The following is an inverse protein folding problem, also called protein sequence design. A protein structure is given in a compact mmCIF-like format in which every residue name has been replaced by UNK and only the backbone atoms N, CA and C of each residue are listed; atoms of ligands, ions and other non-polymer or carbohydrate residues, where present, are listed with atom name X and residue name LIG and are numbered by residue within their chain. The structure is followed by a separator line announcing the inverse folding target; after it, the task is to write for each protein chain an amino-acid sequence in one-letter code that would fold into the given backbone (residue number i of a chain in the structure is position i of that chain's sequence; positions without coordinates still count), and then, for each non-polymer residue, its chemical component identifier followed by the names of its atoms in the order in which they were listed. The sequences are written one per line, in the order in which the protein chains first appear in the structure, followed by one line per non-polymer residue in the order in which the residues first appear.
data_IF_169267286672
#
_entry.id   IF_169267286672
#
_cell.length_a   1.000
_cell.length_b   1.000
_cell.length_c   1.000
_cell.angle_alpha   90.00
_cell.angle_beta   90.00
_cell.angle_gamma   90.00
#
_symmetry.space_group_name_H-M   'P 1'
#
loop_
_entity.id
_entity.type
_entity.pdbx_description
1 polymer ?
#
# COMPACT_ATOMS: atom_id res chain seq x y z
N UNK A 1 -20.60 -25.20 42.12
CA UNK A 1 -20.17 -24.68 41.00
C UNK A 1 -20.10 -22.86 41.12
N UNK A 2 -19.00 -22.29 41.15
CA UNK A 2 -18.84 -20.54 41.57
C UNK A 2 -18.70 -20.21 39.82
N UNK A 3 -19.85 -19.19 39.97
CA UNK A 3 -19.97 -18.10 38.97
C UNK A 3 -18.93 -17.12 39.43
N UNK A 4 -17.55 -17.02 39.13
CA UNK A 4 -17.09 -15.52 38.95
C UNK A 4 -17.28 -14.56 37.67
N UNK A 5 -17.60 -13.59 38.24
CA UNK A 5 -18.36 -12.42 37.58
C UNK A 5 -17.38 -11.68 37.12
N UNK A 6 -15.84 -11.75 36.79
CA UNK A 6 -14.94 -11.25 36.13
C UNK A 6 -15.11 -9.59 35.43
N UNK A 7 -14.86 -8.68 35.92
CA UNK A 7 -15.50 -7.12 35.57
C UNK A 7 -15.19 -7.23 34.30
N UNK A 8 -15.81 -7.09 32.71
CA UNK A 8 -15.30 -6.37 31.51
C UNK A 8 -14.48 -5.49 31.46
N UNK A 9 -14.26 -5.12 32.12
CA UNK A 9 -12.78 -3.92 32.07
C UNK A 9 -11.71 -3.85 32.65
N UNK A 10 -10.37 -4.77 32.65
CA UNK A 10 -9.46 -4.54 33.83
C UNK A 10 -8.81 -2.58 34.02
N UNK A 11 -9.47 -2.21 35.52
CA UNK A 11 -8.60 -0.87 35.72
C UNK A 11 -7.46 -0.43 34.93
N UNK A 12 -6.67 -1.42 34.55
CA UNK A 12 -5.72 -0.77 33.65
C UNK A 12 -5.77 -0.26 32.15
N UNK A 13 -7.09 -0.71 31.63
CA UNK A 13 -7.71 0.05 30.70
C UNK A 13 -7.96 1.52 30.34
N UNK A 14 -7.96 1.48 31.46
CA UNK A 14 -8.34 3.46 31.63
C UNK A 14 -7.82 4.32 30.95
N UNK A 15 -6.37 4.28 31.03
CA UNK A 15 -5.49 5.14 30.48
C UNK A 15 -5.61 5.18 28.93
N UNK A 16 -5.76 3.67 28.07
CA UNK A 16 -5.80 3.04 27.08
C UNK A 16 -7.32 3.83 26.28
N UNK A 17 -8.16 3.67 26.79
CA UNK A 17 -9.30 3.87 26.63
C UNK A 17 -9.54 5.84 26.83
N UNK A 18 -9.19 6.53 27.01
CA UNK A 18 -8.63 7.76 27.36
C UNK A 18 -8.07 8.40 25.91
N UNK A 19 -6.73 7.93 25.66
CA UNK A 19 -6.04 7.87 24.51
C UNK A 19 -6.98 7.37 23.58
N UNK A 20 -7.66 6.70 23.32
CA UNK A 20 -8.66 6.21 21.99
C UNK A 20 -9.82 7.37 22.00
N UNK A 21 -10.31 7.55 23.04
CA UNK A 21 -11.04 8.60 22.99
C UNK A 21 -10.58 10.13 22.25
N UNK A 22 -9.37 10.62 23.20
CA UNK A 22 -8.84 11.49 22.88
C UNK A 22 -8.52 11.44 21.46
N UNK A 23 -8.03 10.54 20.76
CA UNK A 23 -7.82 10.73 19.04
C UNK A 23 -9.06 10.40 18.39
N UNK A 24 -10.00 10.25 18.50
CA UNK A 24 -11.49 10.15 18.18
C UNK A 24 -11.60 11.26 18.16
N UNK A 25 -12.22 12.26 19.36
CA UNK A 25 -11.72 13.78 19.49
C UNK A 25 -11.21 14.51 18.69
N UNK A 26 -10.28 14.43 18.52
CA UNK A 26 -9.21 14.99 17.98
C UNK A 26 -9.70 14.75 16.21
N UNK A 27 -10.08 13.66 15.73
CA UNK A 27 -10.28 12.83 14.84
C UNK A 27 -11.43 13.54 13.80
N UNK A 28 -12.18 13.35 14.76
CA UNK A 28 -13.70 13.95 14.56
C UNK A 28 -13.65 15.36 14.44
N UNK A 29 -12.81 16.71 15.46
CA UNK A 29 -12.76 18.18 15.16
C UNK A 29 -11.84 17.90 14.20
N UNK A 30 -10.86 17.64 13.91
CA UNK A 30 -10.53 17.69 12.32
C UNK A 30 -11.06 17.68 11.22
N UNK A 31 -11.58 16.51 10.84
CA UNK A 31 -12.76 16.13 9.88
C UNK A 31 -14.39 17.45 9.96
N UNK A 32 -14.63 17.57 11.26
CA UNK A 32 -15.60 18.42 11.00
C UNK A 32 -15.24 19.99 11.02
N UNK A 33 -13.89 20.38 11.54
CA UNK A 33 -13.08 21.64 10.93
C UNK A 33 -13.21 22.07 9.38
N UNK A 34 -12.78 20.28 8.81
CA UNK A 34 -12.59 20.67 7.47
C UNK A 34 -13.85 20.52 6.54
N UNK A 35 -14.88 19.92 7.28
CA UNK A 35 -16.42 20.26 6.56
C UNK A 35 -16.82 21.62 6.41
N UNK A 36 -16.71 22.29 7.64
CA UNK A 36 -17.26 23.39 8.33
C UNK A 36 -16.83 24.56 7.25
N UNK A 37 -15.49 24.41 6.96
CA UNK A 37 -14.95 25.57 6.73
C UNK A 37 -14.43 25.25 4.93
N UNK A 38 -14.98 23.65 4.23
CA UNK A 38 -14.98 23.32 3.34
C UNK A 38 -15.81 24.48 2.04
N UNK A 39 -15.12 25.15 0.82
CA UNK A 39 -16.32 26.11 0.11
C UNK A 39 -17.14 25.05 -0.48
N UNK A 40 -17.96 26.03 -0.69
CA UNK A 40 -19.37 25.18 -1.53
C UNK A 40 -18.76 24.55 -2.16
N UNK A 41 -18.70 23.21 -2.03
CA UNK A 41 -18.67 22.06 -2.98
C UNK A 41 -19.49 22.32 -4.55
N UNK A 42 -18.45 22.85 -5.44
CA UNK A 42 -18.88 23.62 -6.94
C UNK A 42 -18.46 21.77 -7.48
N UNK A 43 -19.10 20.62 -7.33
CA UNK A 43 -19.20 19.25 -7.57
C UNK A 43 -18.91 19.55 -9.37
N UNK A 44 -20.10 20.42 -9.82
CA UNK A 44 -19.30 20.86 -11.14
C UNK A 44 -18.12 21.45 -11.52
N UNK A 45 -17.30 21.97 -10.89
CA UNK A 45 -15.91 22.38 -11.12
C UNK A 45 -15.07 21.37 -11.19
N UNK A 46 -15.04 20.35 -10.16
CA UNK A 46 -14.12 18.59 -9.97
C UNK A 46 -15.06 17.87 -10.87
N UNK A 47 -16.00 17.95 -11.57
CA UNK A 47 -16.64 17.29 -12.86
C UNK A 47 -15.60 17.50 -14.03
N UNK A 48 -15.61 19.39 -13.97
CA UNK A 48 -15.14 19.70 -14.90
C UNK A 48 -13.73 19.60 -15.11
N UNK A 49 -13.16 19.19 -14.31
CA UNK A 49 -11.68 19.52 -13.94
C UNK A 49 -10.64 18.19 -14.49
N UNK A 50 -10.17 19.07 -15.97
CA UNK A 50 -9.43 18.04 -17.29
C UNK A 50 -8.42 17.80 -16.39
N UNK A 51 -7.30 18.43 -15.60
CA UNK A 51 -6.18 18.15 -14.95
C UNK A 51 -6.66 16.79 -14.09
N UNK A 52 -7.86 16.65 -13.30
CA UNK A 52 -8.15 15.84 -12.37
C UNK A 52 -8.30 14.16 -13.67
N UNK A 53 -9.33 14.65 -13.91
CA UNK A 53 -9.65 13.51 -14.95
C UNK A 53 -8.48 12.83 -16.29
N UNK A 54 -7.67 13.84 -16.31
CA UNK A 54 -5.83 12.89 -16.80
C UNK A 54 -5.29 12.69 -16.10
N UNK A 55 -5.15 12.69 -14.30
CA UNK A 55 -4.55 11.75 -13.25
C UNK A 55 -5.50 10.17 -13.10
N UNK A 56 -6.42 10.70 -13.23
CA UNK A 56 -7.72 9.77 -12.94
C UNK A 56 -7.12 8.70 -14.25
N UNK A 57 -6.86 8.79 -15.36
CA UNK A 57 -7.12 8.06 -16.24
C UNK A 57 -5.33 7.86 -16.62
N UNK A 58 -4.45 8.89 -16.40
CA UNK A 58 -3.00 8.26 -16.04
C UNK A 58 -3.23 6.75 -15.45
N UNK A 59 -3.83 7.10 -14.15
CA UNK A 59 -3.15 6.28 -12.79
C UNK A 59 -3.77 4.71 -13.17
N UNK A 60 -5.30 4.90 -14.01
CA UNK A 60 -5.83 4.11 -13.92
C UNK A 60 -5.10 2.97 -14.89
N UNK A 61 -4.60 3.49 -15.97
CA UNK A 61 -4.27 3.17 -17.76
C UNK A 61 -2.41 2.57 -16.84
N UNK A 62 -2.46 3.13 -15.94
CA UNK A 62 -0.54 2.31 -15.93
C UNK A 62 -1.05 1.09 -14.18
N UNK A 63 -1.90 1.81 -13.77
CA UNK A 63 -2.26 0.48 -12.99
C UNK A 63 -2.98 -0.91 -13.71
N UNK A 64 -3.61 -0.78 -14.55
CA UNK A 64 -3.96 -1.49 -15.73
C UNK A 64 -2.96 -2.39 -16.40
N UNK A 65 -2.10 -1.65 -17.20
CA UNK A 65 -0.93 -1.85 -17.88
C UNK A 65 -0.04 -3.00 -16.79
N UNK A 66 0.39 -2.67 -15.90
CA UNK A 66 1.27 -2.90 -14.46
C UNK A 66 0.62 -4.16 -14.26
N UNK A 67 -0.76 -4.94 -13.85
CA UNK A 67 -1.53 -5.97 -13.37
C UNK A 67 -1.48 -6.61 -14.93
N UNK A 68 -1.72 -6.38 -16.12
CA UNK A 68 -1.59 -7.19 -17.09
C UNK A 68 -0.22 -7.65 -17.09
N UNK A 69 1.33 -6.79 -17.61
CA UNK A 69 2.19 -7.34 -17.34
C UNK A 69 2.48 -8.35 -16.30
N UNK A 70 1.94 -8.21 -14.90
CA UNK A 70 2.14 -9.07 -13.80
C UNK A 70 1.66 -10.49 -13.99
N UNK A 71 0.16 -10.10 -13.72
CA UNK A 71 -0.60 -11.12 -14.22
C UNK A 71 -0.45 -11.71 -15.18
N UNK A 72 -0.12 -11.83 -16.30
CA UNK A 72 -0.20 -12.74 -17.54
C UNK A 72 1.14 -13.51 -17.19
N UNK A 73 2.81 -13.70 -16.35
CA UNK A 73 3.89 -14.26 -16.23
C UNK A 73 3.30 -15.15 -15.02
N UNK A 74 2.80 -14.06 -13.92
CA UNK A 74 2.12 -15.04 -12.66
C UNK A 74 1.15 -16.18 -12.77
N UNK A 75 -0.12 -16.52 -13.52
CA UNK A 75 -0.66 -17.38 -14.08
C UNK A 75 0.14 -18.58 -14.69
N UNK A 76 0.68 -18.64 -15.41
CA UNK A 76 2.16 -19.71 -16.08
C UNK A 76 2.80 -19.70 -14.89
N UNK A 77 3.32 -19.06 -13.85
CA UNK A 77 4.19 -19.42 -12.79
C UNK A 77 3.28 -20.43 -11.76
N UNK A 78 2.14 -19.91 -11.50
CA UNK A 78 1.51 -20.33 -9.89
C UNK A 78 1.02 -22.17 -10.63
N UNK A 79 0.75 -21.70 -12.13
CA UNK A 79 0.02 -23.68 -12.46
C UNK A 79 1.02 -23.99 -12.58
N UNK A 80 2.63 -23.39 -12.98
CA UNK A 80 4.00 -24.33 -12.67
C UNK A 80 4.28 -25.12 -11.47
N UNK A 81 4.36 -23.85 -10.26
CA UNK A 81 4.25 -24.42 -8.87
C UNK A 81 2.77 -25.26 -8.28
N UNK A 82 1.80 -25.24 -8.76
CA UNK A 82 0.90 -26.06 -8.17
C UNK A 82 1.15 -27.39 -8.95
N UNK A 83 1.20 -27.56 -9.98
CA UNK A 83 1.38 -29.25 -10.57
C UNK A 83 3.10 -29.60 -10.44
N UNK A 84 4.33 -29.14 -9.85
CA UNK A 84 5.47 -29.37 -9.71
C UNK A 84 5.95 -29.25 -8.48
N UNK A 85 6.45 -30.27 -7.53
CA UNK A 85 7.34 -29.66 -6.41
C UNK A 85 8.29 -30.10 -6.76
N UNK A 86 9.41 -28.90 -6.51
CA UNK A 86 10.73 -28.45 -6.43
C UNK A 86 11.46 -27.62 -5.74
N UNK A 87 12.67 -27.89 -5.01
CA UNK A 87 13.37 -27.27 -3.70
C UNK A 87 13.18 -25.92 -3.90
N UNK A 88 13.35 -25.27 -5.19
CA UNK A 88 12.87 -23.57 -4.54
C UNK A 88 11.81 -22.93 -4.65
N UNK A 89 10.73 -24.35 -3.96
CA UNK A 89 9.33 -23.74 -4.16
C UNK A 89 8.84 -22.83 -2.78
N UNK A 90 9.80 -23.24 -1.71
CA UNK A 90 9.46 -22.54 -0.45
C UNK A 90 10.13 -20.87 -0.60
N UNK A 91 11.32 -21.04 -1.50
CA UNK A 91 12.22 -19.78 -1.38
C UNK A 91 10.92 -18.29 -2.51
N UNK A 92 10.39 -19.35 -3.36
CA UNK A 92 9.92 -18.38 -3.99
C UNK A 92 7.95 -18.11 -3.36
N UNK A 93 7.59 -18.92 -2.76
CA UNK A 93 6.41 -18.48 -1.75
C UNK A 93 6.61 -17.11 -0.48
N UNK A 94 8.16 -17.32 -0.12
CA UNK A 94 8.63 -16.38 0.65
C UNK A 94 8.53 -15.08 0.09
N UNK A 95 9.68 -14.94 -0.94
CA UNK A 95 9.40 -13.70 -1.90
C UNK A 95 8.40 -13.52 -2.24
N UNK A 96 7.52 -13.68 -2.37
CA UNK A 96 6.24 -13.02 -2.67
C UNK A 96 5.39 -12.74 -1.24
N UNK A 97 5.43 -13.37 -0.25
CA UNK A 97 5.04 -13.07 1.19
C UNK A 97 6.25 -11.64 1.38
N UNK A 98 7.14 -11.89 1.56
CA UNK A 98 8.14 -10.53 1.67
C UNK A 98 7.37 -9.24 0.83
N UNK A 99 7.04 -9.31 -0.43
CA UNK A 99 6.37 -8.19 -0.88
C UNK A 99 5.47 -7.79 -0.26
N UNK A 100 4.30 -8.35 0.38
CA UNK A 100 3.38 -7.70 1.11
C UNK A 100 3.96 -7.60 2.59
N UNK A 101 5.00 -7.54 2.91
CA UNK A 101 5.18 -7.12 4.59
C UNK A 101 6.27 -6.10 4.40
N UNK A 102 6.48 -5.62 3.48
CA UNK A 102 7.79 -4.89 2.65
C UNK A 102 6.78 -3.49 3.32
N UNK A 103 7.70 -2.52 3.92
CA UNK A 103 7.08 -1.48 4.22
C UNK A 103 7.44 -0.14 2.61
N UNK A 104 6.11 0.05 2.40
CA UNK A 104 6.32 0.91 0.84
C UNK A 104 7.78 1.91 0.55
N UNK A 105 8.40 2.34 1.60
CA UNK A 105 8.95 3.31 1.25
C UNK A 105 10.87 2.71 1.19
N UNK A 106 11.04 1.40 2.03
CA UNK A 106 11.80 0.65 2.01
C UNK A 106 11.83 -0.16 0.02
N UNK A 107 10.91 -0.64 -0.32
CA UNK A 107 10.79 -0.55 -1.83
C UNK A 107 10.59 0.25 -2.50
N UNK A 108 10.26 1.90 -2.60
CA UNK A 108 10.43 2.40 -3.54
C UNK A 108 11.85 2.68 -3.68
N UNK A 109 13.09 2.65 -2.07
CA UNK A 109 13.86 2.79 -2.16
C UNK A 109 14.99 1.80 -2.72
N UNK A 110 14.23 0.44 -2.45
CA UNK A 110 14.75 -0.49 -3.50
C UNK A 110 14.97 -0.44 -5.15
N UNK A 111 13.41 0.43 -5.36
CA UNK A 111 13.44 0.53 -7.05
C UNK A 111 14.45 1.74 -7.06
N UNK A 112 14.41 2.67 -6.30
CA UNK A 112 15.38 3.94 -6.25
C UNK A 112 16.66 3.33 -6.70
N UNK A 113 17.56 2.64 -6.33
CA UNK A 113 18.67 2.19 -6.09
C UNK A 113 18.95 0.77 -7.33
N UNK A 114 18.11 0.50 -8.03
CA UNK A 114 18.11 -0.41 -9.16
C UNK A 114 18.07 0.71 -10.23
N UNK A 115 16.65 1.12 -10.47
CA UNK A 115 16.19 1.92 -11.36
C UNK A 115 16.69 3.25 -11.58
N UNK A 116 17.17 4.18 -10.54
CA UNK A 116 17.36 5.58 -10.47
C UNK A 116 18.65 5.67 -11.19
N UNK A 117 18.40 6.78 -11.16
CA UNK A 117 19.43 7.82 -12.17
C UNK A 117 20.74 7.17 -12.24
N UNK A 118 21.89 6.69 -10.51
CA UNK A 118 22.52 6.44 -10.22
C UNK A 118 22.97 4.90 -9.72
N UNK A 119 21.66 4.36 -10.08
CA UNK A 119 20.99 3.03 -9.74
C UNK A 119 21.95 1.96 -10.68
N UNK A 120 22.64 0.61 -10.05
CA UNK A 120 22.70 -0.19 -10.44
C UNK A 120 23.02 -0.66 -12.04
N UNK A 121 21.40 -0.17 -12.53
CA UNK A 121 20.98 -0.33 -13.61
C UNK A 121 21.47 0.39 -14.98
N UNK A 122 21.62 1.64 -14.54
CA UNK A 122 21.77 3.16 -14.94
C UNK A 122 23.66 2.69 -14.90
N UNK A 123 24.58 2.40 -13.93
CA UNK A 123 25.77 1.82 -13.68
C UNK A 123 26.41 1.29 -14.94
N UNK A 124 25.93 -0.19 -15.08
CA UNK A 124 25.85 -1.09 -15.62
C UNK A 124 25.65 -0.65 -17.44
N UNK A 125 24.59 0.33 -18.04
CA UNK A 125 24.59 0.24 -18.66
C UNK A 125 25.26 1.61 -19.24
N UNK A 126 25.75 2.17 -18.59
CA UNK A 126 26.98 3.16 -18.43
C UNK A 126 28.39 2.83 -18.71
N UNK A 127 28.20 1.58 -18.66
CA UNK A 127 29.87 0.96 -18.88
C UNK A 127 30.33 1.19 -20.08
N UNK A 128 31.68 1.94 -20.09
CA UNK A 128 32.18 2.44 -21.25
C UNK A 128 32.02 1.45 -22.54
N UNK A 129 31.76 1.97 -23.35
CA UNK A 129 31.32 2.06 -24.73
C UNK A 129 33.07 2.30 -25.02
N UNK A 130 33.65 1.51 -25.98
CA UNK A 130 35.10 1.32 -25.61
C UNK A 130 35.88 2.55 -26.81
#
# INVERSE_FOLDING_TARGET
MASRRQPLIPFWLIPGLFAAVAIIAIAAASFGSLWRHAPASDWRSLWQDDYLWHVIRFTFWQAFLSAVCSVIPAILLARALFRRRFLGRQLLLRLCAMTLVLPVLVAVFGILSVYGRQGWLAQICQFPRP
#
